data_IF_749944172029
#
_entry.id   IF_749944172029
#
_cell.length_a   1.000
_cell.length_b   1.000
_cell.length_c   1.000
_cell.angle_alpha   90.00
_cell.angle_beta   90.00
_cell.angle_gamma   90.00
#
_symmetry.space_group_name_H-M   'P 1'
#
loop_
_entity.id
_entity.type
_entity.pdbx_description
1 polymer ?
#
# COMPACT_ATOMS: atom_id res chain seq x y z
N UNK A 1 -22.81 -34.65 17.89
CA UNK A 1 -21.47 -34.12 19.01
C UNK A 1 -20.07 -34.43 17.95
N UNK A 2 -20.01 -33.27 17.44
CA UNK A 2 -18.66 -33.35 16.57
C UNK A 2 -18.23 -32.02 17.58
N UNK A 3 -16.70 -32.47 18.63
CA UNK A 3 -16.11 -31.39 19.18
C UNK A 3 -15.13 -30.62 17.81
N UNK A 4 -15.18 -29.33 17.43
CA UNK A 4 -14.93 -28.71 16.89
C UNK A 4 -13.26 -28.60 17.22
N UNK A 5 -12.15 -28.91 16.80
CA UNK A 5 -10.63 -28.90 17.72
C UNK A 5 -10.28 -27.45 17.36
N UNK A 6 -10.59 -26.53 18.31
CA UNK A 6 -9.33 -25.28 18.39
C UNK A 6 -8.26 -25.43 17.97
N UNK A 7 -7.73 -25.30 16.78
CA UNK A 7 -6.15 -25.21 17.07
C UNK A 7 -5.39 -24.20 17.28
N UNK A 8 -5.17 -23.73 18.93
CA UNK A 8 -3.82 -23.39 19.20
C UNK A 8 -2.79 -22.87 17.70
N UNK A 9 -2.93 -21.61 17.08
CA UNK A 9 -1.61 -21.56 16.98
C UNK A 9 -0.56 -21.55 17.80
N UNK A 10 0.17 -22.74 18.11
CA UNK A 10 1.52 -22.85 18.70
C UNK A 10 2.43 -22.17 17.61
N UNK A 11 2.98 -20.96 18.49
CA UNK A 11 4.50 -20.32 17.87
C UNK A 11 5.26 -22.01 17.97
N UNK A 12 5.22 -22.25 16.74
CA UNK A 12 6.37 -23.31 16.73
C UNK A 12 8.29 -22.63 16.39
N UNK A 13 9.16 -22.83 17.27
CA UNK A 13 10.34 -22.23 17.51
C UNK A 13 10.62 -23.11 16.33
N UNK A 14 11.17 -22.90 15.21
CA UNK A 14 11.71 -23.66 14.02
C UNK A 14 13.10 -23.69 14.67
N UNK A 15 13.67 -24.81 15.22
CA UNK A 15 15.43 -24.55 15.94
C UNK A 15 16.27 -24.94 14.42
N UNK A 16 16.30 -23.42 14.02
CA UNK A 16 17.29 -23.82 12.33
C UNK A 16 18.90 -23.25 12.87
N UNK A 17 19.56 -24.08 13.20
CA UNK A 17 20.81 -23.51 13.54
C UNK A 17 22.05 -24.09 13.19
N UNK A 18 21.94 -25.12 12.07
CA UNK A 18 23.45 -26.06 11.96
C UNK A 18 23.35 -25.37 10.45
N UNK A 19 22.60 -24.49 9.53
CA UNK A 19 22.93 -23.68 8.11
C UNK A 19 22.53 -22.57 8.22
N UNK A 20 22.23 -21.79 9.53
CA UNK A 20 21.49 -20.62 9.18
C UNK A 20 22.51 -19.37 8.91
N UNK A 21 23.57 -19.68 9.87
CA UNK A 21 24.92 -18.53 9.60
C UNK A 21 25.44 -19.15 8.41
N UNK A 22 25.31 -20.01 7.50
CA UNK A 22 25.96 -20.53 6.20
C UNK A 22 24.90 -19.84 5.12
N UNK A 23 23.65 -19.84 5.62
CA UNK A 23 22.57 -19.39 4.78
C UNK A 23 22.45 -17.82 4.67
N UNK A 24 22.47 -17.27 6.20
CA UNK A 24 23.21 -15.69 6.08
C UNK A 24 23.80 -15.41 5.34
N UNK A 25 25.33 -15.76 5.77
CA UNK A 25 26.43 -15.51 4.95
C UNK A 25 26.28 -15.82 3.53
N UNK A 26 26.00 -17.01 2.69
CA UNK A 26 25.32 -16.72 1.17
C UNK A 26 25.00 -16.51 0.70
N UNK A 27 23.60 -15.49 1.36
CA UNK A 27 22.65 -14.70 0.66
C UNK A 27 22.85 -13.57 1.37
N UNK A 28 24.25 -12.99 2.04
CA UNK A 28 24.37 -11.41 2.54
C UNK A 28 23.20 -10.96 3.27
N UNK A 29 22.15 -11.94 4.18
CA UNK A 29 21.52 -11.54 4.66
C UNK A 29 21.89 -10.47 5.89
N UNK A 30 21.16 -9.50 5.99
CA UNK A 30 21.59 -8.27 7.11
C UNK A 30 20.19 -8.12 8.34
N UNK A 31 20.21 -7.91 9.56
CA UNK A 31 19.46 -7.48 10.34
C UNK A 31 17.78 -7.49 10.11
N UNK A 32 18.19 -6.41 8.91
CA UNK A 32 16.53 -5.82 8.23
C UNK A 32 15.98 -6.31 7.04
N UNK A 33 16.37 -7.82 7.22
CA UNK A 33 16.37 -8.73 6.04
C UNK A 33 14.87 -9.70 6.37
N UNK A 34 14.20 -9.68 5.85
CA UNK A 34 12.86 -10.10 6.49
C UNK A 34 12.90 -11.95 5.45
N UNK A 35 13.19 -12.90 6.38
CA UNK A 35 12.81 -13.97 5.93
C UNK A 35 11.50 -15.03 6.56
N UNK A 36 10.97 -15.64 5.12
CA UNK A 36 9.56 -15.69 4.89
C UNK A 36 9.64 -17.38 5.06
N UNK A 37 9.48 -18.37 5.70
CA UNK A 37 9.47 -19.75 5.76
C UNK A 37 7.36 -19.89 4.95
N UNK A 38 8.01 -21.06 3.89
CA UNK A 38 5.76 -20.71 3.14
C UNK A 38 6.38 -22.38 3.20
N UNK A 39 5.13 -23.06 3.38
CA UNK A 39 4.30 -24.55 3.01
C UNK A 39 4.40 -24.98 1.89
N UNK A 40 5.29 -25.41 1.22
CA UNK A 40 5.34 -25.73 -0.68
C UNK A 40 3.83 -26.41 -0.54
N UNK A 41 3.41 -26.47 -2.21
CA UNK A 41 2.21 -27.23 -2.95
C UNK A 41 2.95 -27.86 -4.06
N UNK A 42 3.18 -29.08 -3.89
CA UNK A 42 3.15 -30.32 -3.02
C UNK A 42 4.18 -30.45 -1.74
N UNK A 43 3.64 -30.82 -0.48
CA UNK A 43 4.25 -30.98 0.63
C UNK A 43 5.26 -32.29 0.27
N UNK A 44 6.60 -32.21 0.28
CA UNK A 44 7.62 -33.26 0.30
C UNK A 44 7.47 -34.16 1.53
N UNK A 45 7.38 -33.10 2.37
CA UNK A 45 7.54 -33.88 3.50
C UNK A 45 6.98 -32.68 5.07
N UNK A 46 6.82 -33.45 6.19
CA UNK A 46 6.20 -32.53 7.39
C UNK A 46 7.21 -31.24 7.83
N UNK A 47 8.37 -31.40 7.33
CA UNK A 47 9.77 -30.06 7.39
C UNK A 47 10.05 -29.79 6.39
N UNK A 48 9.24 -29.79 5.07
CA UNK A 48 9.74 -29.08 3.92
C UNK A 48 8.90 -27.76 3.63
N UNK A 49 10.20 -26.73 4.08
CA UNK A 49 9.55 -25.24 4.01
C UNK A 49 10.21 -24.62 2.66
N UNK A 50 9.84 -23.83 1.78
CA UNK A 50 10.55 -22.83 1.33
C UNK A 50 10.76 -21.30 1.95
N UNK A 51 12.20 -20.70 1.36
CA UNK A 51 12.24 -19.54 2.04
C UNK A 51 12.77 -18.93 1.45
N UNK A 52 12.04 -17.78 1.48
CA UNK A 52 12.13 -16.21 0.55
C UNK A 52 12.44 -15.55 1.49
N UNK A 53 14.10 -14.85 0.68
CA UNK A 53 14.16 -13.93 1.68
C UNK A 53 14.05 -12.03 0.73
N UNK A 54 13.52 -10.94 1.73
CA UNK A 54 13.36 -9.88 0.87
C UNK A 54 14.54 -9.02 1.60
N UNK A 55 15.71 -8.41 0.69
CA UNK A 55 16.67 -7.59 1.39
C UNK A 55 16.10 -6.59 2.11
N UNK A 56 16.12 -6.40 3.02
CA UNK A 56 15.98 -4.55 3.30
C UNK A 56 16.71 -3.62 2.81
N UNK A 57 16.86 -3.35 1.33
CA UNK A 57 17.31 -2.23 1.05
C UNK A 57 16.64 -0.63 1.41
N UNK A 58 17.40 -0.01 2.00
CA UNK A 58 17.25 1.39 2.47
C UNK A 58 16.30 2.18 1.62
N UNK A 59 15.84 1.33 0.08
CA UNK A 59 15.08 1.90 -0.97
C UNK A 59 13.96 1.24 -1.06
N UNK A 60 12.93 2.49 -0.25
CA UNK A 60 11.46 2.04 -0.30
C UNK A 60 10.73 2.53 -1.12
N UNK A 61 11.57 2.36 -2.23
CA UNK A 61 10.92 2.30 -3.36
C UNK A 61 10.15 0.72 -4.50
N UNK A 62 8.87 0.52 -4.12
CA UNK A 62 7.93 -0.17 -4.10
C UNK A 62 7.87 -1.82 -3.81
N UNK A 63 7.25 -2.09 -2.25
CA UNK A 63 6.78 -3.38 -2.51
C UNK A 63 6.48 -3.69 -3.59
N UNK A 64 6.78 -5.25 -4.88
CA UNK A 64 5.85 -5.26 -5.93
C UNK A 64 4.41 -5.50 -5.73
N UNK A 65 4.19 -5.74 -4.09
CA UNK A 65 2.42 -6.12 -4.42
C UNK A 65 1.73 -4.64 -4.36
N UNK A 66 2.15 -3.78 -4.09
CA UNK A 66 1.69 -2.31 -4.06
C UNK A 66 1.74 -1.90 -5.52
N UNK A 67 1.21 -3.04 -6.52
CA UNK A 67 0.68 -2.41 -8.19
C UNK A 67 -0.28 -2.44 -8.44
N UNK A 68 -0.30 -1.62 -9.57
CA UNK A 68 -2.15 -1.31 -10.22
C UNK A 68 -3.31 -2.49 -10.71
N UNK A 69 -2.07 -3.76 -10.71
CA UNK A 69 -3.05 -4.96 -11.42
C UNK A 69 -3.76 -5.95 -9.79
N UNK A 70 -3.08 -5.05 -8.22
CA UNK A 70 -3.56 -5.74 -7.28
C UNK A 70 -3.95 -4.84 -6.27
N UNK A 71 -4.46 -3.17 -7.16
CA UNK A 71 -5.11 -2.55 -6.16
C UNK A 71 -6.77 -2.84 -6.31
N UNK A 72 -7.39 -3.11 -4.64
CA UNK A 72 -8.85 -3.62 -4.74
C UNK A 72 -9.69 -2.22 -4.68
N UNK A 73 -9.65 -0.98 -3.92
CA UNK A 73 -10.37 -0.08 -4.04
C UNK A 73 -9.79 0.88 -3.06
N UNK A 74 -10.20 1.80 -2.73
CA UNK A 74 -9.64 3.41 -2.16
C UNK A 74 -10.57 4.11 -1.55
N UNK A 75 -10.31 4.88 -0.94
CA UNK A 75 -10.96 5.81 0.66
C UNK A 75 -10.41 6.75 0.23
N UNK A 76 -11.18 8.52 -0.18
CA UNK A 76 -10.63 9.31 0.54
C UNK A 76 -10.81 9.54 1.95
N UNK A 77 -9.94 9.88 2.55
CA UNK A 77 -10.25 10.55 4.46
C UNK A 77 -11.19 11.60 4.40
N UNK A 78 -12.23 11.84 5.25
CA UNK A 78 -13.12 13.01 5.92
C UNK A 78 -12.30 13.12 7.10
N UNK A 79 -12.68 14.17 7.65
CA UNK A 79 -12.49 14.84 8.41
C UNK A 79 -12.55 13.60 10.03
N UNK A 80 -13.65 13.30 9.73
CA UNK A 80 -14.71 12.26 10.32
C UNK A 80 -13.47 10.36 10.98
N UNK A 81 -13.23 10.25 9.69
CA UNK A 81 -12.12 8.94 9.87
C UNK A 81 -10.97 9.38 9.64
N UNK A 82 -10.08 10.19 9.94
CA UNK A 82 -9.28 10.51 10.83
C UNK A 82 -9.38 11.32 12.47
N UNK A 83 -10.63 11.93 12.72
CA UNK A 83 -10.69 12.62 13.98
C UNK A 83 -11.37 11.23 15.21
N UNK A 84 -11.94 10.24 14.78
CA UNK A 84 -12.55 9.57 15.32
C UNK A 84 -12.62 8.18 15.68
N UNK A 85 -11.17 7.94 15.04
CA UNK A 85 -10.52 6.50 14.90
C UNK A 85 -11.38 4.94 14.41
N UNK A 86 -12.29 5.56 13.88
CA UNK A 86 -13.02 4.15 12.89
C UNK A 86 -13.00 4.93 11.80
N UNK A 87 -12.66 3.61 10.83
CA UNK A 87 -12.57 4.05 9.33
C UNK A 87 -14.18 3.25 8.67
N UNK A 88 -14.90 3.89 8.13
CA UNK A 88 -16.45 3.43 7.38
C UNK A 88 -15.97 2.43 6.23
N UNK A 89 -16.08 0.96 5.56
CA UNK A 89 -15.77 0.86 4.40
C UNK A 89 -17.05 -0.06 3.64
N UNK A 90 -17.52 0.56 2.31
CA UNK A 90 -19.00 0.31 2.21
C UNK A 90 -18.96 -1.65 2.08
N UNK A 91 -20.25 -2.19 2.30
CA UNK A 91 -20.52 -3.83 2.38
C UNK A 91 -20.50 -4.00 0.53
N UNK A 92 -20.35 -3.43 0.11
CA UNK A 92 -20.26 -3.78 -1.52
C UNK A 92 -18.05 -3.89 -1.69
N UNK A 93 -17.90 -2.90 -0.90
CA UNK A 93 -16.57 -3.22 -1.16
C UNK A 93 -16.12 -4.26 -0.52
N UNK A 94 -16.31 -4.20 0.69
CA UNK A 94 -16.20 -5.47 1.55
C UNK A 94 -16.11 -6.58 1.20
N UNK A 95 -17.38 -7.17 0.22
CA UNK A 95 -17.98 -8.66 0.02
C UNK A 95 -17.35 -8.83 -1.37
N UNK A 96 -16.62 -7.59 -2.01
CA UNK A 96 -15.81 -7.95 -3.37
C UNK A 96 -14.84 -8.41 -3.31
N UNK A 97 -13.64 -7.55 -2.15
CA UNK A 97 -12.79 -7.45 -2.02
C UNK A 97 -11.89 -8.10 -1.19
N UNK A 98 -12.64 -8.39 0.39
CA UNK A 98 -12.85 -9.38 1.45
C UNK A 98 -13.62 -9.91 1.56
N UNK A 99 -13.40 -11.30 0.79
CA UNK A 99 -14.96 -12.47 0.85
C UNK A 99 -14.67 -13.11 2.05
N UNK A 100 -13.41 -13.37 3.22
CA UNK A 100 -13.43 -13.96 3.79
C UNK A 100 -14.03 -13.09 5.20
N UNK A 101 -14.42 -12.23 4.85
CA UNK A 101 -15.28 -11.45 6.01
C UNK A 101 -16.50 -11.90 5.93
N UNK A 102 -17.74 -12.75 7.16
CA UNK A 102 -18.72 -12.90 6.77
C UNK A 102 -18.87 -12.88 8.61
N UNK A 103 -19.45 -11.64 8.82
CA UNK A 103 -20.36 -11.16 9.79
C UNK A 103 -21.32 -10.82 9.31
N UNK A 104 -22.42 -11.97 10.09
CA UNK A 104 -23.85 -12.08 9.49
C UNK A 104 -24.44 -11.07 10.71
N UNK A 105 -25.73 -10.39 9.92
CA UNK A 105 -26.46 -8.99 10.16
C UNK A 105 -26.56 -8.94 11.33
N UNK A 106 -27.00 -9.77 12.42
CA UNK A 106 -27.76 -9.44 14.07
C UNK A 106 -26.35 -9.90 14.53
N UNK A 107 -25.06 -10.41 13.91
CA UNK A 107 -23.95 -10.45 14.73
C UNK A 107 -23.05 -9.01 15.24
N UNK A 108 -22.95 -9.15 16.24
CA UNK A 108 -21.93 -8.33 17.34
C UNK A 108 -20.88 -8.54 17.28
N UNK A 109 -20.32 -9.65 16.63
CA UNK A 109 -19.07 -10.35 16.54
C UNK A 109 -18.04 -9.17 16.13
N UNK A 110 -16.80 -9.29 16.73
CA UNK A 110 -15.72 -8.37 15.31
C UNK A 110 -14.43 -9.39 14.66
N UNK A 111 -14.31 -9.53 13.76
CA UNK A 111 -12.71 -10.23 13.08
C UNK A 111 -11.88 -9.25 12.82
N UNK A 112 -10.71 -9.89 13.24
CA UNK A 112 -9.35 -9.37 12.78
C UNK A 112 -9.25 -9.53 11.49
N UNK A 113 -8.88 -8.10 11.31
CA UNK A 113 -7.92 -8.09 9.28
C UNK A 113 -6.44 -7.43 9.73
N UNK A 114 -5.34 -7.89 8.91
CA UNK A 114 -4.42 -8.07 8.90
C UNK A 114 -4.09 -7.08 7.74
N UNK A 115 -3.48 -5.73 8.13
CA UNK A 115 -2.58 -5.34 7.06
C UNK A 115 -1.29 -4.95 7.12
N UNK A 116 -0.79 -5.38 5.58
CA UNK A 116 0.48 -4.96 5.65
C UNK A 116 1.01 -3.69 5.12
N UNK A 117 1.57 -2.65 5.34
CA UNK A 117 1.78 -1.51 4.74
C UNK A 117 3.20 -1.13 3.65
N UNK A 118 3.65 -0.31 2.74
CA UNK A 118 4.17 0.09 1.94
C UNK A 118 5.56 -0.07 2.65
N UNK A 119 5.65 0.33 4.27
CA UNK A 119 6.56 0.25 5.10
C UNK A 119 6.98 -1.20 5.62
N UNK A 120 6.13 -2.46 5.32
CA UNK A 120 6.36 -3.53 5.48
C UNK A 120 5.89 -3.80 7.24
N UNK A 121 5.03 -2.49 7.89
CA UNK A 121 4.38 -3.21 9.21
C UNK A 121 3.24 -3.89 9.12
N UNK A 122 2.68 -4.11 9.71
CA UNK A 122 1.86 -4.90 10.28
C UNK A 122 0.55 -4.10 10.80
N UNK A 123 -0.71 -4.51 10.76
CA UNK A 123 -1.81 -3.62 11.11
C UNK A 123 -2.84 -4.39 11.74
N UNK A 124 -3.15 -4.86 12.84
CA UNK A 124 -4.15 -5.83 13.04
C UNK A 124 -5.70 -4.86 13.38
N UNK A 125 -6.69 -4.73 12.87
CA UNK A 125 -7.59 -3.89 12.84
C UNK A 125 -8.80 -4.92 13.20
N UNK A 126 -9.82 -4.55 14.27
CA UNK A 126 -10.91 -5.39 14.43
C UNK A 126 -12.02 -4.57 13.69
N UNK A 127 -12.67 -5.35 12.50
CA UNK A 127 -13.59 -4.90 11.95
C UNK A 127 -14.95 -6.00 12.02
N UNK A 128 -16.23 -4.83 11.97
CA UNK A 128 -17.38 -5.16 12.58
C UNK A 128 -18.44 -4.37 11.44
N UNK A 129 -19.71 -5.48 11.39
CA UNK A 129 -20.58 -5.06 10.93
C UNK A 129 -21.45 -3.34 11.38
N UNK A 130 -21.54 -2.35 10.92
CA UNK A 130 -22.40 -1.10 11.63
C UNK A 130 -23.58 -1.37 11.24
N UNK A 131 -23.90 -1.29 9.77
CA UNK A 131 -25.79 -1.52 9.08
C UNK A 131 -25.34 -1.97 7.92
N UNK A 132 -26.33 -2.09 7.04
CA UNK A 132 -26.76 -2.91 5.75
C UNK A 132 -25.62 -2.41 4.82
N UNK A 133 -25.00 -1.05 4.83
CA UNK A 133 -24.29 -0.58 3.96
C UNK A 133 -23.12 -0.47 4.48
N UNK A 134 -22.53 -0.58 5.49
CA UNK A 134 -21.01 -0.08 5.77
C UNK A 134 -20.83 -1.28 6.97
N UNK A 135 -19.67 -1.54 7.02
CA UNK A 135 -18.96 -2.15 7.92
C UNK A 135 -17.68 -1.12 8.62
N UNK A 136 -17.18 -1.36 9.95
CA UNK A 136 -16.74 -0.32 10.91
C UNK A 136 -15.67 -1.11 11.14
N UNK A 137 -14.36 -0.43 11.16
CA UNK A 137 -12.89 -0.51 11.41
C UNK A 137 -13.24 -0.46 12.69
N UNK A 138 -13.14 -0.33 14.25
CA UNK A 138 -13.52 -0.06 15.60
C UNK A 138 -12.46 0.14 16.69
N UNK A 139 -11.26 -1.13 16.03
CA UNK A 139 -9.82 -0.68 16.58
C UNK A 139 -9.00 -0.66 15.98
N UNK A 140 -7.83 0.36 16.40
CA UNK A 140 -6.42 0.11 15.05
C UNK A 140 -6.52 0.83 14.23
N UNK A 141 -7.09 1.69 13.73
CA UNK A 141 -7.21 2.41 12.81
C UNK A 141 -6.26 3.39 13.54
N UNK A 142 -6.79 3.96 14.63
CA UNK A 142 -6.21 5.36 15.21
C UNK A 142 -5.13 5.40 15.61
N UNK A 143 -3.85 4.16 15.33
CA UNK A 143 -2.73 3.60 15.73
C UNK A 143 -2.13 3.61 14.18
N UNK A 144 -2.63 3.23 13.44
CA UNK A 144 -2.23 3.84 11.44
C UNK A 144 -2.19 5.17 11.26
N UNK A 145 -3.46 5.92 11.69
CA UNK A 145 -3.68 7.19 11.05
C UNK A 145 -2.28 7.90 12.13
N UNK A 146 -2.20 7.99 13.08
CA UNK A 146 -1.48 8.72 14.28
C UNK A 146 -0.14 8.26 13.44
N UNK A 147 0.81 7.16 13.11
CA UNK A 147 2.02 6.70 12.89
C UNK A 147 2.02 7.34 11.38
N UNK A 148 1.35 6.66 10.46
CA UNK A 148 1.61 7.25 9.09
C UNK A 148 1.00 8.76 8.64
N UNK A 149 0.43 9.83 9.51
CA UNK A 149 0.25 10.99 9.61
C UNK A 149 -0.59 11.52 8.81
N UNK A 150 -1.93 10.49 9.02
CA UNK A 150 -2.94 10.63 7.28
C UNK A 150 -3.74 11.39 7.94
N UNK A 151 -4.19 12.41 7.14
CA UNK A 151 -4.58 13.52 6.88
C UNK A 151 -6.23 13.64 6.23
N UNK A 152 -6.98 14.43 6.80
CA UNK A 152 -7.89 14.23 5.46
C UNK A 152 -7.91 15.09 4.06
N UNK A 153 -8.59 14.28 3.15
CA UNK A 153 -8.61 14.32 1.80
C UNK A 153 -6.99 13.54 1.22
N UNK A 154 -6.39 12.95 1.85
CA UNK A 154 -5.46 11.54 2.15
C UNK A 154 -6.54 10.64 1.42
N UNK A 155 -6.03 9.66 0.36
CA UNK A 155 -6.05 8.69 -0.22
C UNK A 155 -5.47 7.39 0.32
N UNK A 156 -6.71 6.76 1.29
CA UNK A 156 -6.35 5.12 1.15
C UNK A 156 -6.29 3.96 0.40
N UNK A 157 -5.65 3.56 0.30
CA UNK A 157 -5.61 2.69 -1.06
C UNK A 157 -5.11 1.21 -0.59
N UNK A 158 -6.27 0.51 -0.93
CA UNK A 158 -6.34 -1.15 -0.52
C UNK A 158 -5.89 -1.73 -1.61
N UNK A 159 -5.23 -3.22 -1.19
CA UNK A 159 -4.34 -3.79 -2.29
C UNK A 159 -4.37 -5.25 -1.88
N UNK A 160 -4.80 -6.70 -2.82
CA UNK A 160 -4.71 -7.58 -2.67
C UNK A 160 -2.94 -8.25 -2.19
N UNK A 161 -2.51 -8.92 -1.67
CA UNK A 161 -0.98 -9.50 -1.83
C UNK A 161 -1.14 -10.79 -2.54
N UNK A 162 0.00 -10.30 -3.30
CA UNK A 162 0.40 -11.59 -4.10
C UNK A 162 0.18 -12.48 -3.66
N UNK A 163 1.27 -12.89 -1.75
CA UNK A 163 1.46 -14.22 -1.48
C UNK A 163 0.69 -13.40 0.12
N UNK A 164 -0.81 -13.93 0.39
CA UNK A 164 -0.90 -13.47 1.55
C UNK A 164 -0.37 -14.73 3.10
N UNK A 165 -0.34 -14.01 4.09
CA UNK A 165 0.30 -15.01 4.82
C UNK A 165 -0.75 -15.48 5.69
N UNK A 166 -2.27 -15.39 5.25
CA UNK A 166 -3.14 -16.36 5.85
C UNK A 166 -4.77 -15.47 4.70
N UNK A 167 -5.79 -16.15 5.41
CA UNK A 167 -7.21 -15.69 4.48
C UNK A 167 -7.65 -13.99 4.29
N UNK A 168 -7.64 -13.52 5.91
CA UNK A 168 -7.46 -12.17 6.05
C UNK A 168 -6.38 -11.04 5.87
N UNK A 169 -5.40 -11.21 5.23
CA UNK A 169 -4.24 -10.67 4.62
C UNK A 169 -4.08 -9.77 3.85
N UNK A 170 -4.11 -8.37 3.88
CA UNK A 170 -4.47 -7.72 2.93
C UNK A 170 -3.57 -6.59 3.29
N UNK A 171 -3.15 -6.04 2.17
CA UNK A 171 -2.22 -4.35 1.98
C UNK A 171 -2.75 -3.30 2.18
N UNK A 172 -2.25 -1.93 2.98
CA UNK A 172 -2.43 -0.24 2.80
C UNK A 172 -1.80 -0.15 2.40
N UNK A 173 -2.12 1.20 2.00
CA UNK A 173 -1.24 2.00 1.56
C UNK A 173 -1.82 4.03 1.82
N UNK A 174 -0.98 4.77 2.15
CA UNK A 174 -1.51 6.26 2.46
C UNK A 174 -0.64 7.12 1.38
N UNK A 175 -1.68 7.64 0.17
CA UNK A 175 -1.30 8.57 -0.75
C UNK A 175 -1.71 9.81 -0.01
N UNK A 176 -1.04 10.29 -0.24
CA UNK A 176 -0.97 11.79 0.29
C UNK A 176 -1.28 13.00 -1.06
N UNK A 177 -2.27 14.13 -0.27
CA UNK A 177 -3.12 14.63 -1.63
C UNK A 177 -2.48 16.02 -1.87
N UNK A 178 -0.83 15.24 -2.50
CA UNK A 178 0.39 16.24 -3.02
C UNK A 178 0.62 15.20 -4.25
N UNK A 179 0.83 14.14 -3.69
CA UNK A 179 1.52 13.02 -4.46
C UNK A 179 1.02 12.71 -6.03
N UNK A 180 -0.02 12.99 -6.19
CA UNK A 180 -0.81 12.65 -7.61
C UNK A 180 0.02 13.03 -8.93
N UNK A 181 0.57 14.38 -8.51
CA UNK A 181 1.35 15.10 -9.79
C UNK A 181 2.50 13.83 -10.22
N UNK A 182 3.32 12.39 -9.73
CA UNK A 182 4.23 11.69 -10.40
C UNK A 182 4.18 10.42 -10.87
N UNK A 183 2.44 10.10 -10.92
CA UNK A 183 2.24 9.07 -11.61
C UNK A 183 2.30 9.18 -13.06
N UNK A 184 3.54 10.27 -13.79
CA UNK A 184 3.31 10.65 -15.22
C UNK A 184 3.37 9.17 -16.10
N UNK A 185 3.20 8.89 -17.36
CA UNK A 185 3.40 7.45 -17.74
C UNK A 185 4.90 7.82 -18.37
N UNK A 186 5.35 6.69 -18.42
CA UNK A 186 6.35 6.42 -19.18
C UNK A 186 6.51 5.39 -20.34
N UNK A 187 6.16 6.25 -21.35
CA UNK A 187 5.71 5.76 -23.09
C UNK A 187 6.03 6.91 -24.07
N UNK A 188 6.76 7.60 -24.59
CA UNK A 188 6.90 8.06 -25.66
C UNK A 188 8.28 8.77 -25.94
N UNK A 189 9.46 7.97 -26.46
CA UNK A 189 10.78 8.48 -26.30
C UNK A 189 10.49 7.74 -28.23
N UNK A 190 11.19 8.89 -29.05
CA UNK A 190 12.16 8.63 -30.55
C UNK A 190 11.20 8.45 -31.67
N UNK A 191 11.39 9.60 -32.59
CA UNK A 191 12.67 9.95 -33.05
C UNK A 191 13.21 11.42 -33.62
N UNK A 192 14.52 11.50 -33.57
CA UNK A 192 15.20 12.19 -33.96
C UNK A 192 15.08 12.35 -35.28
N UNK A 193 15.98 13.45 -36.13
CA UNK A 193 16.03 13.56 -37.27
C UNK A 193 16.24 14.82 -37.60
N UNK A 194 16.83 15.78 -38.42
CA UNK A 194 18.75 15.96 -38.33
C UNK A 194 18.61 17.29 -39.10
N UNK A 195 20.18 17.43 -38.96
CA UNK A 195 20.55 18.79 -39.34
C UNK A 195 20.42 19.39 -40.95
N UNK A 196 20.47 20.98 -40.64
CA UNK A 196 20.87 21.64 -42.11
C UNK A 196 20.60 22.73 -42.02
N UNK A 197 21.57 23.96 -41.74
CA UNK A 197 22.04 25.21 -42.54
C UNK A 197 21.07 26.00 -42.51
N UNK A 198 22.11 27.84 -42.44
CA UNK A 198 22.44 28.59 -42.93
C UNK A 198 21.83 29.54 -43.72
N UNK A 199 21.44 31.12 -43.66
CA UNK A 199 21.83 32.08 -44.01
C UNK A 199 21.08 33.48 -43.64
N UNK A 200 22.14 34.48 -43.10
CA UNK A 200 22.06 35.58 -43.41
C UNK A 200 20.74 36.30 -44.06
N UNK A 201 20.07 37.50 -43.81
CA UNK A 201 20.21 38.85 -44.47
C UNK A 201 19.48 40.10 -43.80
N UNK A 202 20.27 40.97 -42.85
CA UNK A 202 19.28 42.58 -43.58
C UNK A 202 18.80 43.33 -42.43
N UNK A 203 18.94 44.00 -41.80
CA UNK A 203 18.18 44.63 -41.16
C UNK A 203 17.72 45.79 -42.18
N UNK A 204 16.98 47.00 -41.42
CA UNK A 204 17.04 47.58 -40.39
C UNK A 204 15.81 48.58 -39.62
N UNK A 205 16.24 49.52 -38.94
CA UNK A 205 15.67 50.50 -38.46
C UNK A 205 13.84 51.00 -38.27
N UNK A 206 13.74 51.10 -37.30
CA UNK A 206 12.32 52.45 -36.91
C UNK A 206 12.05 52.41 -35.19
N UNK A 207 12.63 53.01 -34.07
CA UNK A 207 12.19 54.49 -33.77
C UNK A 207 10.69 54.96 -33.79
N UNK A 208 10.53 54.72 -32.77
CA UNK A 208 9.25 55.53 -31.82
C UNK A 208 9.06 54.90 -30.44
N UNK A 209 9.21 56.03 -29.47
CA UNK A 209 8.83 56.94 -29.22
C UNK A 209 7.00 57.23 -28.96
N UNK A 210 6.82 57.12 -27.71
CA UNK A 210 5.52 57.85 -27.19
C UNK A 210 5.60 57.37 -25.48
N UNK A 211 5.77 58.00 -23.90
CA UNK A 211 5.11 58.89 -23.53
C UNK A 211 3.71 58.92 -23.41
N UNK A 212 3.01 58.94 -22.60
CA UNK A 212 2.08 59.77 -21.71
C UNK A 212 1.50 58.86 -20.17
N UNK A 213 2.00 59.68 -19.36
CA UNK A 213 1.39 61.05 -18.55
C UNK A 213 0.10 60.33 -18.19
N UNK A 214 -0.31 60.24 -16.88
CA UNK A 214 -0.74 61.26 -15.88
C UNK A 214 -2.63 60.43 -15.72
N UNK A 215 -3.41 60.60 -15.03
CA UNK A 215 -3.58 61.46 -13.35
C UNK A 215 -4.38 60.64 -12.48
N UNK A 216 -3.74 60.91 -10.82
CA UNK A 216 -4.93 60.30 -9.85
C UNK A 216 -6.26 60.68 -9.88
N UNK A 217 -6.72 59.78 -9.04
CA UNK A 217 -7.95 60.76 -7.74
C UNK A 217 -8.93 59.52 -7.25
N UNK A 218 -9.06 59.12 -6.05
CA UNK A 218 -9.84 58.37 -5.46
C UNK A 218 -9.44 57.34 -4.07
#
# INVERSE_FOLDING_TARGET
MDHARHTLLRRRRLHVHRLWPEFIKFHNLKASDKIRFYDPVPRLHTHHYLIAFVKGEENVAQMPEFRKDNFLFQIEMSPGDVGYSNLFISSNDVRNHFPEIDIAPLDRMTEIIKFTDAQNKDWYMDISRYNSDFYMIIEGWDGFVTERNVKAKDLINFYAPVQPSHEQHFLIECVRNGDENNLTEPGSTKNEGDEGKQSDRGGPSHRGSNKDKEIAIG
#
